data_IF_675492720450
#
_entry.id   IF_675492720450
#
_cell.length_a   1.000
_cell.length_b   1.000
_cell.length_c   1.000
_cell.angle_alpha   90.00
_cell.angle_beta   90.00
_cell.angle_gamma   90.00
#
_symmetry.space_group_name_H-M   'P 1'
#
loop_
_entity.id
_entity.type
_entity.pdbx_description
1 polymer ?
#
# COMPACT_ATOMS: atom_id res chain seq x y z
N UNK A 1 -8.53 -17.30 13.49
CA UNK A 1 -6.93 -16.57 14.30
C UNK A 1 -6.69 -15.41 13.35
N UNK A 2 -6.64 -14.09 14.39
CA UNK A 2 -6.67 -12.64 13.73
C UNK A 2 -5.12 -12.55 13.73
N UNK A 3 -3.98 -12.38 13.38
CA UNK A 3 -2.57 -12.17 13.89
C UNK A 3 -2.43 -10.71 13.18
N UNK A 4 -2.40 -9.93 13.94
CA UNK A 4 -2.00 -8.46 13.67
C UNK A 4 -0.36 -7.78 13.58
N UNK A 5 0.49 -7.72 13.47
CA UNK A 5 1.95 -6.99 13.22
C UNK A 5 1.77 -5.73 12.93
N UNK A 6 2.33 -5.07 13.74
CA UNK A 6 2.91 -3.44 13.40
C UNK A 6 4.17 -3.41 13.80
N UNK A 7 4.87 -2.71 12.12
CA UNK A 7 6.09 -2.67 12.53
C UNK A 7 6.63 -0.98 12.04
N UNK A 8 7.79 -0.53 12.74
CA UNK A 8 8.06 0.67 12.75
C UNK A 8 9.27 0.81 12.58
N UNK A 9 9.95 1.45 11.19
CA UNK A 9 11.36 1.81 11.12
C UNK A 9 11.89 2.68 10.88
N UNK A 10 12.60 3.74 11.67
CA UNK A 10 13.33 5.16 11.58
C UNK A 10 14.95 4.67 11.39
N UNK A 11 15.27 5.53 9.95
CA UNK A 11 16.32 6.06 9.81
C UNK A 11 16.72 7.21 9.30
N UNK A 12 17.04 7.55 10.41
CA UNK A 12 17.50 9.35 10.79
C UNK A 12 18.64 9.88 9.52
N UNK A 13 19.73 8.68 9.48
CA UNK A 13 20.73 9.12 8.42
C UNK A 13 20.27 9.14 7.04
N UNK A 14 19.33 8.65 6.81
CA UNK A 14 18.56 8.53 5.43
C UNK A 14 17.37 9.30 5.18
N UNK A 15 17.07 9.88 6.38
CA UNK A 15 15.43 10.78 6.72
C UNK A 15 14.24 10.10 6.15
N UNK A 16 14.68 8.81 6.49
CA UNK A 16 13.26 7.23 5.83
C UNK A 16 12.30 7.42 7.53
N UNK A 17 11.38 7.13 6.86
CA UNK A 17 10.13 6.57 7.96
C UNK A 17 9.50 5.75 7.29
N UNK A 18 9.08 4.69 7.75
CA UNK A 18 8.36 3.29 7.03
C UNK A 18 7.57 2.96 8.53
N UNK A 19 6.07 2.95 8.05
CA UNK A 19 5.26 2.28 9.10
C UNK A 19 4.83 0.89 8.09
N UNK A 20 4.73 -0.61 8.74
CA UNK A 20 3.80 -1.46 8.02
C UNK A 20 2.73 -1.84 9.23
N UNK A 21 1.46 -2.51 8.75
CA UNK A 21 0.54 -3.23 9.39
C UNK A 21 0.42 -4.15 8.63
N UNK A 22 0.71 -5.68 9.16
CA UNK A 22 0.36 -6.17 8.39
C UNK A 22 -0.35 -7.23 9.33
N UNK A 23 -1.69 -8.02 8.82
CA UNK A 23 -2.72 -8.97 9.30
C UNK A 23 -3.16 -10.36 8.62
N UNK A 24 -3.31 -11.19 9.33
CA UNK A 24 -3.75 -12.56 8.40
C UNK A 24 -4.91 -12.89 8.96
N UNK A 25 -5.89 -13.41 8.40
CA UNK A 25 -6.88 -14.14 9.36
C UNK A 25 -6.96 -15.01 8.29
N UNK A 26 -7.52 -16.53 8.83
CA UNK A 26 -7.80 -17.98 7.81
C UNK A 26 -8.76 -18.31 8.62
N UNK A 27 -10.00 -18.24 7.90
CA UNK A 27 -11.14 -19.41 7.72
C UNK A 27 -11.30 -20.88 7.56
N UNK A 28 -12.40 -21.13 7.08
CA UNK A 28 -13.26 -22.56 6.33
C UNK A 28 -12.43 -22.23 5.04
N UNK A 29 -12.68 -21.50 4.28
CA UNK A 29 -12.54 -21.22 2.59
C UNK A 29 -11.32 -20.30 2.18
N UNK A 30 -10.53 -19.72 3.04
CA UNK A 30 -9.53 -18.61 2.79
C UNK A 30 -8.20 -18.37 3.51
N UNK A 31 -7.35 -17.63 2.78
CA UNK A 31 -6.37 -17.11 4.01
C UNK A 31 -6.24 -15.84 3.38
N UNK A 32 -6.70 -14.99 4.17
CA UNK A 32 -6.79 -13.55 3.75
C UNK A 32 -5.07 -12.88 4.47
N UNK A 33 -4.50 -12.36 3.21
CA UNK A 33 -3.44 -11.36 3.90
C UNK A 33 -3.61 -10.52 3.68
N UNK A 34 -3.53 -8.92 4.28
CA UNK A 34 -3.43 -7.66 4.46
C UNK A 34 -1.79 -6.98 4.95
N UNK A 35 -1.69 -6.24 3.83
CA UNK A 35 -0.28 -5.34 4.53
C UNK A 35 -0.42 -4.03 3.84
N UNK A 36 -0.88 -3.26 4.74
CA UNK A 36 -0.84 -1.51 5.15
C UNK A 36 0.19 -0.85 4.97
N UNK A 37 1.20 -0.33 4.22
CA UNK A 37 2.32 0.49 4.38
C UNK A 37 2.55 1.43 4.24
N UNK A 38 3.01 2.87 5.01
CA UNK A 38 3.26 4.07 4.75
C UNK A 38 4.87 4.36 4.89
N UNK A 39 5.50 4.44 3.74
CA UNK A 39 6.50 5.41 3.56
C UNK A 39 7.04 6.53 3.39
N UNK A 40 7.79 7.61 4.04
CA UNK A 40 8.29 8.98 3.85
C UNK A 40 9.55 8.67 3.78
N UNK A 41 10.37 10.01 2.77
CA UNK A 41 11.04 10.40 2.88
C UNK A 41 11.73 12.07 2.89
N UNK A 42 12.64 12.54 3.39
CA UNK A 42 12.64 13.79 3.49
C UNK A 42 13.69 14.11 2.68
N UNK A 43 13.74 15.06 2.05
CA UNK A 43 14.69 15.71 1.41
C UNK A 43 14.83 17.14 1.26
N UNK A 44 15.95 18.05 1.63
CA UNK A 44 16.19 19.22 1.34
C UNK A 44 15.29 19.58 -0.07
N UNK A 45 14.87 20.92 -0.67
CA UNK A 45 14.41 21.41 -1.46
C UNK A 45 14.83 23.16 -1.64
N UNK A 46 15.17 23.42 -2.41
CA UNK A 46 15.58 24.89 -2.77
C UNK A 46 14.73 25.89 -3.06
N UNK A 47 13.61 25.04 -3.79
CA UNK A 47 12.38 25.53 -3.96
C UNK A 47 11.17 25.30 -4.34
N UNK A 48 9.77 25.58 -4.08
CA UNK A 48 8.80 24.68 -4.41
C UNK A 48 8.41 24.60 -5.77
N UNK A 49 8.08 23.39 -6.57
CA UNK A 49 7.97 23.19 -7.54
C UNK A 49 6.12 23.89 -7.66
N UNK A 50 6.39 24.93 -8.65
CA UNK A 50 4.87 25.60 -8.49
C UNK A 50 3.44 24.37 -9.02
N UNK A 51 4.07 23.02 -10.26
CA UNK A 51 3.64 22.73 -10.68
C UNK A 51 3.84 21.28 -9.42
N UNK A 52 3.02 21.21 -8.50
CA UNK A 52 2.54 20.28 -7.45
C UNK A 52 1.76 19.06 -7.88
N UNK A 53 2.78 18.30 -8.45
CA UNK A 53 1.75 17.40 -9.34
C UNK A 53 0.84 16.46 -9.02
N UNK A 54 -0.24 16.31 -9.54
CA UNK A 54 -1.32 14.91 -8.26
C UNK A 54 -0.09 13.59 -7.99
N UNK A 55 -0.82 13.09 -7.15
CA UNK A 55 -0.45 11.90 -6.70
C UNK A 55 -0.34 10.55 -7.55
N UNK A 56 0.36 9.93 -7.78
CA UNK A 56 0.07 8.67 -8.82
C UNK A 56 -1.05 7.21 -8.08
N UNK A 57 -1.77 7.43 -8.61
CA UNK A 57 -2.26 5.97 -8.03
C UNK A 57 -2.79 4.90 -9.00
N UNK A 58 -2.48 3.79 -8.02
CA UNK A 58 -2.52 2.27 -9.19
C UNK A 58 -3.15 1.40 -8.23
N UNK A 59 -4.48 1.00 -9.23
CA UNK A 59 -4.97 0.35 -8.71
C UNK A 59 -4.85 -1.34 -9.37
N UNK A 60 -4.81 -1.87 -9.34
CA UNK A 60 -4.75 -3.60 -9.45
C UNK A 60 -5.34 -4.89 -9.04
N UNK A 61 -6.40 -5.43 -9.67
CA UNK A 61 -6.60 -6.79 -9.39
C UNK A 61 -5.87 -7.90 -10.01
N UNK A 62 -5.38 -8.98 -9.62
CA UNK A 62 -5.31 -10.14 -10.45
C UNK A 62 -5.39 -11.89 -9.87
N UNK A 63 -5.40 -12.27 -10.78
CA UNK A 63 -6.25 -13.95 -9.94
C UNK A 63 -5.08 -14.34 -10.74
N UNK A 64 -4.72 -15.55 -9.90
CA UNK A 64 -3.01 -16.70 -10.42
C UNK A 64 -4.57 -18.01 -10.00
N UNK A 65 -4.85 -18.57 -11.32
CA UNK A 65 -5.76 -19.68 -11.50
C UNK A 65 -4.85 -21.20 -11.27
N UNK A 66 -3.82 -21.36 -10.65
CA UNK A 66 -2.72 -22.50 -10.90
C UNK A 66 -2.59 -22.07 -9.13
N UNK A 67 -2.28 -21.33 -8.51
CA UNK A 67 -1.65 -21.17 -7.07
C UNK A 67 -3.29 -20.94 -6.02
N UNK A 68 -4.46 -20.77 -7.07
CA UNK A 68 -6.10 -20.11 -6.03
C UNK A 68 -5.67 -18.77 -5.59
N UNK A 69 -4.75 -17.75 -6.10
CA UNK A 69 -4.44 -16.23 -5.09
C UNK A 69 -4.91 -15.26 -5.84
N UNK A 70 -5.76 -14.77 -5.43
CA UNK A 70 -6.63 -13.44 -5.70
C UNK A 70 -5.34 -12.33 -4.90
N UNK A 71 -4.92 -11.11 -5.59
CA UNK A 71 -4.70 -10.01 -5.42
C UNK A 71 -5.17 -8.98 -5.55
N UNK A 72 -5.45 -8.04 -4.30
CA UNK A 72 -5.82 -6.25 -4.65
C UNK A 72 -4.72 -5.33 -4.21
N UNK A 73 -4.27 -4.44 -5.14
CA UNK A 73 -2.93 -3.86 -4.73
C UNK A 73 -3.62 -1.93 -5.30
N UNK A 74 -3.35 -1.47 -4.00
CA UNK A 74 -3.60 0.02 -4.19
C UNK A 74 -2.48 0.61 -3.48
N UNK A 75 -1.73 0.88 -4.50
CA UNK A 75 -0.20 2.01 -3.92
C UNK A 75 -1.11 3.77 -4.48
N UNK A 76 -0.42 4.68 -3.85
CA UNK A 76 -0.35 5.72 -4.07
C UNK A 76 1.06 6.24 -3.47
N UNK A 77 1.48 7.01 -4.58
CA UNK A 77 2.94 7.66 -4.60
C UNK A 77 3.07 9.46 -4.85
N UNK A 78 3.42 10.31 -4.19
CA UNK A 78 3.66 11.65 -4.46
C UNK A 78 4.88 12.05 -3.73
N UNK A 79 4.34 13.83 -3.69
CA UNK A 79 5.66 14.38 -2.58
C UNK A 79 4.55 15.65 -2.35
N UNK A 80 4.94 16.38 -1.36
CA UNK A 80 4.31 17.15 -0.83
C UNK A 80 5.79 18.29 -0.34
N UNK A 81 5.67 19.55 0.21
CA UNK A 81 6.19 20.46 0.74
C UNK A 81 6.08 20.91 1.62
N UNK A 82 6.79 20.33 3.04
CA UNK A 82 6.58 21.43 4.32
C UNK A 82 8.16 22.33 4.23
N UNK A 83 7.45 23.58 4.99
CA UNK A 83 8.59 24.40 5.73
C UNK A 83 8.60 24.32 7.06
N UNK A 84 10.45 24.09 7.24
CA UNK A 84 10.45 24.04 8.93
C UNK A 84 11.69 25.42 9.43
N UNK A 85 11.12 25.83 10.16
CA UNK A 85 11.90 27.30 9.94
C UNK A 85 12.48 28.06 8.61
N UNK A 86 13.42 28.09 8.20
CA UNK A 86 13.77 28.96 7.42
C UNK A 86 14.65 27.77 5.98
N UNK A 87 13.95 26.42 6.23
CA UNK A 87 14.32 24.98 5.26
C UNK A 87 13.57 25.08 4.98
N UNK A 88 13.04 24.69 3.05
CA UNK A 88 12.31 23.99 2.65
C UNK A 88 12.37 22.56 2.38
N UNK A 89 11.49 21.51 2.33
CA UNK A 89 11.72 20.16 3.05
C UNK A 89 10.48 19.49 2.07
N UNK A 90 11.03 18.84 0.75
CA UNK A 90 10.42 17.78 0.02
C UNK A 90 9.90 16.61 0.84
N UNK A 91 8.57 16.01 1.25
CA UNK A 91 8.46 14.91 1.14
C UNK A 91 8.18 13.92 0.38
N UNK A 92 8.77 13.24 0.36
CA UNK A 92 8.25 11.52 -1.11
C UNK A 92 7.24 10.62 0.34
N UNK A 93 6.66 10.38 -0.41
CA UNK A 93 5.37 9.19 0.15
C UNK A 93 5.22 8.14 -0.71
N UNK A 94 5.12 7.09 -0.28
CA UNK A 94 4.36 6.37 -0.80
C UNK A 94 3.97 5.34 -0.01
N UNK A 95 2.21 5.42 0.01
CA UNK A 95 1.44 4.57 0.24
C UNK A 95 0.93 3.02 -0.20
N UNK A 96 0.77 1.88 0.72
CA UNK A 96 0.64 0.54 -0.19
C UNK A 96 -0.66 0.05 0.60
N UNK A 97 -1.75 -0.83 -0.02
CA UNK A 97 -2.45 -1.27 0.29
C UNK A 97 -2.14 -2.60 -0.32
N UNK A 98 -1.75 -3.96 -0.22
CA UNK A 98 -1.68 -5.11 -0.50
C UNK A 98 -2.54 -6.10 0.06
N UNK A 99 -3.44 -6.72 -0.62
CA UNK A 99 -4.51 -7.77 0.07
C UNK A 99 -4.02 -9.17 -0.69
N UNK A 100 -3.98 -9.96 -0.29
CA UNK A 100 -3.62 -11.47 -1.05
C UNK A 100 -4.36 -12.00 -0.38
N UNK A 101 -5.38 -12.70 -0.78
CA UNK A 101 -6.52 -14.23 -0.78
C UNK A 101 -5.97 -15.61 -1.26
N UNK A 102 -5.66 -16.35 -0.06
CA UNK A 102 -5.17 -18.05 -1.04
C UNK A 102 -6.64 -18.35 -0.52
N UNK A 103 -7.07 -19.24 -1.43
CA UNK A 103 -8.43 -20.01 -1.71
C UNK A 103 -8.08 -21.45 -1.09
N UNK A 104 -8.75 -22.09 -0.55
CA UNK A 104 -8.53 -23.61 -0.11
C UNK A 104 -9.38 -24.87 -0.64
N UNK A 105 -10.50 -23.90 -1.72
CA UNK A 105 -10.93 -24.78 -2.80
C UNK A 105 -10.77 -23.89 -3.82
N UNK A 106 -11.71 -24.79 -4.96
CA UNK A 106 -11.54 -23.58 -6.31
C UNK A 106 -12.52 -23.13 -6.11
N UNK A 107 -13.36 -22.79 -4.95
CA UNK A 107 -14.71 -22.38 -4.72
C UNK A 107 -14.02 -20.64 -4.46
N UNK A 108 -14.33 -19.84 -6.27
CA UNK A 108 -13.64 -18.57 -5.83
C UNK A 108 -14.35 -17.52 -5.91
N UNK A 109 -14.38 -16.51 -5.71
CA UNK A 109 -15.12 -15.21 -5.58
C UNK A 109 -16.40 -15.14 -6.80
N UNK A 110 -17.52 -14.70 -6.31
CA UNK A 110 -18.79 -15.18 -7.30
C UNK A 110 -18.62 -14.97 -8.73
N UNK A 111 -18.87 -15.91 -9.52
CA UNK A 111 -18.71 -16.01 -11.15
C UNK A 111 -18.98 -14.10 -11.48
N UNK A 112 -18.23 -13.50 -11.95
CA UNK A 112 -18.23 -12.26 -12.40
C UNK A 112 -19.62 -11.78 -12.50
N UNK A 113 -20.36 -11.10 -11.61
CA UNK A 113 -21.48 -10.61 -11.09
C UNK A 113 -22.03 -10.26 -12.58
N UNK A 114 -23.15 -10.63 -13.62
CA UNK A 114 -24.00 -10.28 -14.26
C UNK A 114 -24.01 -8.94 -14.69
N UNK A 115 -23.47 -8.71 -16.03
CA UNK A 115 -23.86 -7.51 -16.11
C UNK A 115 -24.91 -6.80 -16.04
N UNK A 116 -25.45 -6.15 -15.05
CA UNK A 116 -26.61 -5.42 -15.54
C UNK A 116 -26.70 -4.66 -16.69
N UNK A 117 -27.75 -5.57 -17.43
CA UNK A 117 -28.36 -5.38 -18.82
C UNK A 117 -29.94 -4.70 -18.70
#
# INVERSE_FOLDING_TARGET
MREVLYEKRLDPAKRVKVFSIDSATTDKKCTTKICKSFRYKVDRAKESDPRNRPPLVFIRKSFDTKRCIESFRFHVKGFFFISHGKELLRVRFNHALDITIHWKAKDFSPKKSASLT
#
